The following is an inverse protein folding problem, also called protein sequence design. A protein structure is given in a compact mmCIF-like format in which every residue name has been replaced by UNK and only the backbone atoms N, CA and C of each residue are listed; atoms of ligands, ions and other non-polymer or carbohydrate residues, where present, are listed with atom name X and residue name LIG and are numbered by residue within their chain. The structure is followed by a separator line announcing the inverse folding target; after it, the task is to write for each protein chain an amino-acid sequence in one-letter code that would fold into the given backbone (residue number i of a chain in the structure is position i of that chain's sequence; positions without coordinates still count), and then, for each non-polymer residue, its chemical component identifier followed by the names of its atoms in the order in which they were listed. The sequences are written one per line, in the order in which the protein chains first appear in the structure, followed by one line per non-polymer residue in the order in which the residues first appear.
data_IF_184576438759
#
_entry.id   IF_184576438759
#
_cell.length_a   1.000
_cell.length_b   1.000
_cell.length_c   1.000
_cell.angle_alpha   90.00
_cell.angle_beta   90.00
_cell.angle_gamma   90.00
#
_symmetry.space_group_name_H-M   'P 1'
#
loop_
_entity.id
_entity.type
_entity.pdbx_description
1 polymer ?
#
# COMPACT_ATOMS: atom_id res chain seq x y z
N UNK A 1 -2.20 17.96 5.34
CA UNK A 1 -2.67 16.14 5.67
C UNK A 1 -4.44 16.37 5.23
N UNK A 2 -4.59 15.49 4.07
CA UNK A 2 -5.91 14.82 3.86
C UNK A 2 -6.04 13.65 4.36
N UNK A 3 -7.75 13.50 4.32
CA UNK A 3 -8.47 12.48 5.13
C UNK A 3 -9.08 11.59 3.87
N UNK A 4 -8.74 10.83 3.61
CA UNK A 4 -9.16 10.03 3.10
C UNK A 4 -10.12 8.84 3.42
N UNK A 5 -11.33 8.55 2.97
CA UNK A 5 -12.47 7.21 3.35
C UNK A 5 -12.73 6.51 2.06
N UNK A 6 -12.21 5.11 2.14
CA UNK A 6 -12.14 4.04 1.41
C UNK A 6 -13.23 3.19 1.48
N UNK A 7 -14.14 2.70 0.75
CA UNK A 7 -14.87 1.73 0.86
C UNK A 7 -14.14 0.23 -0.20
N UNK A 8 -14.29 -0.36 0.54
CA UNK A 8 -13.76 -1.64 0.16
C UNK A 8 -15.10 -2.51 -0.04
N UNK A 9 -15.63 -2.48 -1.00
CA UNK A 9 -16.41 -3.62 -1.90
C UNK A 9 -15.98 -5.17 -2.13
N UNK A 10 -16.32 -5.67 -0.93
CA UNK A 10 -15.55 -6.88 -0.97
C UNK A 10 -16.38 -7.71 -2.17
N UNK A 11 -15.90 -7.96 -3.48
CA UNK A 11 -16.44 -9.32 -3.74
C UNK A 11 -15.35 -9.67 -5.10
N UNK A 12 -14.77 -11.00 -4.91
CA UNK A 12 -14.70 -12.00 -6.26
C UNK A 12 -15.29 -13.13 -6.24
N UNK A 13 -16.37 -13.75 -6.76
CA UNK A 13 -17.05 -14.79 -7.19
C UNK A 13 -16.72 -16.02 -6.00
N UNK A 14 -18.34 -16.57 -5.25
CA UNK A 14 -18.48 -17.45 -4.90
C UNK A 14 -20.15 -17.73 -5.55
N UNK A 15 -20.87 -18.79 -6.03
CA UNK A 15 -22.14 -19.16 -6.27
C UNK A 15 -22.98 -18.36 -5.12
N UNK A 16 -23.92 -17.89 -5.93
CA UNK A 16 -25.47 -17.79 -6.09
C UNK A 16 -25.72 -18.49 -4.37
N UNK A 17 -25.97 -17.17 -3.32
CA UNK A 17 -26.77 -17.40 -2.22
C UNK A 17 -26.95 -15.93 -1.75
N UNK A 18 -28.13 -15.52 -0.92
CA UNK A 18 -28.16 -14.66 -0.67
C UNK A 18 -27.49 -13.66 0.15
N UNK A 19 -26.54 -13.02 -0.11
CA UNK A 19 -25.44 -12.21 0.86
C UNK A 19 -25.81 -11.29 1.20
N UNK A 20 -25.90 -10.85 2.37
CA UNK A 20 -25.51 -9.32 2.81
C UNK A 20 -24.78 -8.71 2.03
N UNK A 21 -24.44 -7.22 1.49
CA UNK A 21 -23.56 -6.27 0.87
C UNK A 21 -22.68 -6.01 2.59
N UNK A 22 -21.20 -6.27 2.54
CA UNK A 22 -20.71 -6.12 3.91
C UNK A 22 -19.58 -5.14 3.38
N UNK A 23 -20.09 -3.57 3.20
CA UNK A 23 -19.27 -2.43 3.27
C UNK A 23 -18.54 -2.20 4.14
N UNK A 24 -17.23 -2.29 4.18
CA UNK A 24 -15.97 -1.73 4.94
C UNK A 24 -15.56 -0.70 4.57
N UNK A 25 -15.46 0.07 5.73
CA UNK A 25 -14.99 1.64 5.18
C UNK A 25 -13.96 1.21 6.04
N UNK A 26 -12.67 2.04 5.78
CA UNK A 26 -11.64 2.45 6.04
C UNK A 26 -10.94 3.63 6.14
N UNK A 27 -10.76 3.85 6.99
CA UNK A 27 -10.22 5.68 7.26
C UNK A 27 -8.75 5.80 7.12
N UNK A 28 -8.46 6.33 6.31
CA UNK A 28 -6.89 6.92 6.25
C UNK A 28 -6.44 8.27 5.90
N UNK A 29 -4.96 8.84 6.88
CA UNK A 29 -4.81 10.00 6.90
C UNK A 29 -3.04 10.09 5.57
N UNK A 30 -3.78 11.03 4.80
CA UNK A 30 -2.86 10.84 3.85
C UNK A 30 -1.74 12.15 4.01
N UNK A 31 -0.33 11.94 4.49
CA UNK A 31 0.37 13.15 4.79
C UNK A 31 0.75 13.94 3.48
N UNK A 32 0.92 15.38 3.66
CA UNK A 32 1.55 16.41 2.52
C UNK A 32 2.48 15.65 2.13
N UNK A 33 3.61 15.04 2.41
CA UNK A 33 4.78 14.68 2.10
C UNK A 33 4.37 13.14 1.50
N UNK A 34 3.73 12.69 2.23
CA UNK A 34 2.93 11.23 0.45
C UNK A 34 2.80 12.18 -0.62
N UNK A 35 2.16 13.21 -0.96
CA UNK A 35 1.10 13.32 -1.80
C UNK A 35 2.28 14.14 -2.82
N UNK A 36 3.10 14.89 -2.24
CA UNK A 36 4.50 15.64 -2.70
C UNK A 36 5.16 14.18 -3.37
N UNK A 37 5.45 13.08 -2.67
CA UNK A 37 6.78 11.96 -3.48
C UNK A 37 5.41 11.02 -4.30
N UNK A 38 4.34 11.13 -4.38
CA UNK A 38 3.42 10.31 -5.08
C UNK A 38 3.81 11.53 -6.20
N UNK A 39 3.31 12.80 -6.41
CA UNK A 39 3.80 13.38 -7.48
C UNK A 39 5.07 13.31 -8.56
N UNK A 40 6.20 13.55 -7.51
CA UNK A 40 7.46 13.42 -7.53
C UNK A 40 8.04 12.21 -8.60
N UNK A 41 7.25 11.13 -8.26
CA UNK A 41 7.42 9.55 -8.54
C UNK A 41 6.66 9.66 -9.49
N UNK A 42 5.56 9.99 -10.03
CA UNK A 42 4.25 9.86 -10.66
C UNK A 42 3.68 8.57 -10.19
N UNK A 43 3.88 8.48 -9.26
CA UNK A 43 2.24 7.32 -8.84
C UNK A 43 1.61 7.73 -8.57
N UNK A 44 0.45 6.78 -9.09
CA UNK A 44 -0.86 7.74 -8.75
C UNK A 44 -1.43 7.09 -7.38
N UNK A 45 -2.48 7.59 -6.67
CA UNK A 45 -3.10 7.47 -5.68
C UNK A 45 -3.72 6.15 -5.46
N UNK A 46 -4.17 5.44 -6.72
CA UNK A 46 -4.37 4.03 -6.65
C UNK A 46 -3.68 2.99 -6.42
N UNK A 47 -2.11 3.32 -6.62
CA UNK A 47 -0.99 2.75 -6.78
C UNK A 47 -0.39 2.51 -5.19
N UNK A 48 -0.61 3.76 -4.46
CA UNK A 48 -0.65 3.74 -3.10
C UNK A 48 -1.48 3.39 -2.43
N UNK A 49 -2.85 3.05 -2.84
CA UNK A 49 -3.76 2.18 -1.94
C UNK A 49 -3.79 0.95 -2.48
N UNK A 50 -3.35 0.45 -3.59
CA UNK A 50 -3.19 -0.92 -4.03
C UNK A 50 -1.84 -1.41 -3.18
N UNK A 51 -1.10 -0.64 -3.32
CA UNK A 51 0.61 -1.30 -1.70
C UNK A 51 -0.21 -1.33 -0.47
N UNK A 52 -1.09 -0.37 0.08
CA UNK A 52 -1.26 -0.55 1.43
C UNK A 52 -2.48 -2.07 1.42
N UNK A 53 -3.48 -1.69 0.57
CA UNK A 53 -4.79 -2.91 0.42
C UNK A 53 -4.10 -5.00 -0.10
N UNK A 54 -2.97 -4.57 -0.67
CA UNK A 54 -2.93 -5.76 -1.41
C UNK A 54 -1.48 -5.78 -1.49
N UNK A 55 -0.46 -5.45 -0.32
CA UNK A 55 0.88 -5.63 -0.38
C UNK A 55 1.11 -6.72 -1.09
N UNK A 56 2.87 -6.72 -1.65
CA UNK A 56 3.58 -7.83 -1.95
C UNK A 56 4.05 -8.62 -0.63
N UNK A 57 4.29 -7.58 0.13
CA UNK A 57 4.85 -7.90 1.74
C UNK A 57 4.78 -6.74 2.72
N UNK A 58 4.73 -6.67 4.23
CA UNK A 58 4.50 -5.31 5.21
C UNK A 58 5.59 -6.51 5.84
N UNK A 59 6.60 -5.01 5.96
CA UNK A 59 7.81 -5.30 6.76
C UNK A 59 7.72 -4.14 7.64
N UNK A 60 8.10 -4.66 9.27
CA UNK A 60 8.14 -3.76 10.17
C UNK A 60 9.34 -2.67 10.13
N UNK A 61 9.42 -1.59 10.08
CA UNK A 61 10.67 -0.50 10.13
C UNK A 61 10.73 -0.14 11.11
N UNK A 62 11.79 1.13 10.92
CA UNK A 62 12.12 1.36 12.83
C UNK A 62 11.20 2.27 12.98
N UNK A 63 11.52 2.10 14.73
CA UNK A 63 10.15 3.24 15.31
C UNK A 63 8.76 2.94 15.42
N UNK A 64 8.35 1.70 14.75
CA UNK A 64 6.93 1.94 14.82
C UNK A 64 6.15 1.52 13.60
N UNK A 65 6.94 2.03 12.67
CA UNK A 65 6.23 2.08 10.93
C UNK A 65 6.64 1.12 10.55
N UNK A 66 5.64 0.79 9.52
CA UNK A 66 5.48 -0.23 8.94
C UNK A 66 5.28 0.09 7.15
N UNK A 67 6.19 -0.89 6.14
CA UNK A 67 6.49 -0.32 5.07
C UNK A 67 5.56 -1.50 4.04
N UNK A 68 4.83 -1.08 3.69
CA UNK A 68 3.83 -1.85 2.48
C UNK A 68 5.09 -2.08 1.33
N UNK A 69 4.78 -3.14 0.96
CA UNK A 69 6.06 -3.44 -0.65
C UNK A 69 5.07 -3.76 -1.86
N UNK A 70 4.99 -3.08 -2.82
CA UNK A 70 3.81 -3.64 -4.24
C UNK A 70 5.03 -3.47 -5.20
N UNK A 71 5.14 -4.15 -5.70
CA UNK A 71 5.61 -4.72 -7.35
C UNK A 71 4.52 -4.09 -8.30
N UNK A 72 5.26 -3.14 -9.02
CA UNK A 72 4.88 -2.50 -10.27
C UNK A 72 5.59 -2.08 -11.06
N UNK A 73 5.28 -3.36 -12.98
CA UNK A 73 6.25 -3.65 -13.41
C UNK A 73 7.77 -3.96 -13.32
N UNK A 74 8.45 -3.11 -13.29
CA UNK A 74 9.80 -3.02 -13.15
C UNK A 74 10.48 -2.43 -12.13
N UNK A 75 9.42 -1.57 -11.26
CA UNK A 75 9.67 -1.15 -9.83
C UNK A 75 8.80 -1.59 -8.89
N UNK A 76 10.16 -1.67 -7.67
CA UNK A 76 9.45 -2.03 -6.64
C UNK A 76 9.04 -0.72 -5.71
N UNK A 77 7.47 -0.45 -5.14
CA UNK A 77 6.85 0.87 -4.31
C UNK A 77 7.00 0.33 -3.15
N UNK A 78 7.57 0.96 -2.19
CA UNK A 78 7.14 0.82 -0.68
C UNK A 78 6.70 2.01 -0.25
N UNK A 79 5.62 2.00 0.42
CA UNK A 79 4.72 2.83 1.37
C UNK A 79 4.99 2.72 2.86
N UNK A 80 5.25 3.89 3.27
CA UNK A 80 5.76 3.92 4.77
C UNK A 80 4.24 4.28 5.45
N UNK A 81 4.36 4.06 6.24
CA UNK A 81 2.81 3.85 7.37
C UNK A 81 3.05 3.65 8.75
N UNK A 82 2.70 4.67 9.39
CA UNK A 82 2.04 4.16 11.15
C UNK A 82 1.23 4.35 11.35
N UNK A 83 0.65 4.00 12.88
CA UNK A 83 -0.83 3.98 13.48
C UNK A 83 -0.91 5.03 14.46
N UNK A 84 -1.05 5.79 14.40
CA UNK A 84 -1.49 7.00 15.05
C UNK A 84 -3.49 6.52 15.92
N UNK A 85 -3.44 6.37 17.16
CA UNK A 85 -4.70 5.97 17.43
C UNK A 85 -5.66 5.09 17.29
N UNK A 86 -4.99 4.15 16.14
CA UNK A 86 -5.59 3.19 15.92
C UNK A 86 -6.17 3.22 14.62
N UNK A 87 -5.77 4.27 13.44
CA UNK A 87 -6.13 4.70 12.35
C UNK A 87 -4.87 4.44 11.63
N UNK A 88 -4.17 4.28 10.26
CA UNK A 88 -3.25 4.29 9.98
C UNK A 88 -2.79 5.83 9.38
N UNK A 89 -1.47 6.28 9.51
CA UNK A 89 -1.23 7.48 9.42
C UNK A 89 0.16 7.02 7.82
N UNK A 90 -0.26 7.62 6.69
CA UNK A 90 0.53 6.70 5.35
C UNK A 90 1.22 8.48 5.34
N UNK A 91 2.70 8.11 5.41
CA UNK A 91 3.64 9.17 5.76
C UNK A 91 4.35 9.41 4.19
N UNK A 92 4.96 8.30 3.86
CA UNK A 92 5.64 8.69 2.16
C UNK A 92 5.55 7.60 1.74
N UNK A 93 6.12 7.94 0.55
CA UNK A 93 6.41 6.51 -0.22
C UNK A 93 7.79 6.38 -0.90
N UNK A 94 8.37 5.50 -1.46
CA UNK A 94 9.84 5.37 -1.91
C UNK A 94 9.51 4.26 -3.12
N UNK A 95 10.24 4.75 -4.38
CA UNK A 95 10.33 3.79 -5.76
C UNK A 95 11.86 3.19 -5.61
N UNK A 96 11.78 1.85 -5.98
CA UNK A 96 13.26 0.99 -6.23
C UNK A 96 13.18 0.58 -7.49
N UNK A 97 14.17 0.55 -8.58
CA UNK A 97 14.18 -0.26 -9.30
C UNK A 97 14.13 -1.69 -9.34
N UNK A 98 13.51 -2.47 -10.01
CA UNK A 98 13.88 -4.00 -9.49
C UNK A 98 15.65 -4.77 -10.15
N UNK A 99 15.99 -3.81 -10.56
CA UNK A 99 17.42 -4.12 -11.51
C UNK A 99 18.36 -4.42 -10.88
N UNK A 100 18.81 -3.92 -9.34
CA UNK A 100 19.78 -3.62 -8.51
C UNK A 100 19.65 -4.65 -7.01
N UNK A 101 20.64 -5.91 -7.80
CA UNK A 101 21.07 -6.59 -6.27
C UNK A 101 21.04 -6.44 -4.94
N UNK A 102 21.06 -7.27 -3.95
CA UNK A 102 20.20 -7.74 -2.73
C UNK A 102 19.02 -7.77 -1.98
N UNK A 103 17.82 -7.17 -2.42
CA UNK A 103 16.48 -6.94 -1.86
C UNK A 103 15.94 -8.70 -1.92
N UNK A 104 16.53 -9.50 -0.54
CA UNK A 104 15.72 -10.21 -0.05
C UNK A 104 14.39 -10.66 -0.52
N UNK A 105 13.61 -9.54 -0.38
CA UNK A 105 12.42 -9.87 -1.11
C UNK A 105 12.19 -9.81 -2.25
N UNK A 106 12.65 -9.73 -3.14
CA UNK A 106 12.48 -9.83 -4.66
C UNK A 106 12.88 -11.75 -4.82
N UNK A 107 13.73 -11.93 -4.04
CA UNK A 107 14.11 -13.50 -4.45
C UNK A 107 12.80 -14.59 -4.02
N UNK A 108 12.10 -14.10 -2.63
CA UNK A 108 10.78 -14.56 -2.28
C UNK A 108 9.89 -14.60 -3.76
N UNK A 109 9.40 -13.33 -4.62
CA UNK A 109 8.76 -13.38 -5.82
C UNK A 109 9.20 -13.97 -6.86
N UNK A 110 9.84 -14.62 -6.66
CA UNK A 110 10.45 -15.69 -8.04
C UNK A 110 11.09 -14.32 -9.46
N UNK A 111 11.05 -13.59 -9.09
CA UNK A 111 11.86 -12.46 -9.87
C UNK A 111 13.10 -13.24 -10.31
N UNK A 112 13.34 -13.84 -10.65
CA UNK A 112 15.10 -14.08 -11.15
C UNK A 112 15.28 -14.49 -13.20
#
# INVERSE_FOLDING_TARGET
MKIAFIYDAVHPRQKAERRREFTRCIKLLLTNHLLDASEEYDVNLENVLRALFFPNEVVRGYSGRFVAHKLLNDHLIRVVYEYENGIPVVVTLYIARVVMYEDKILSRFGCT
#
